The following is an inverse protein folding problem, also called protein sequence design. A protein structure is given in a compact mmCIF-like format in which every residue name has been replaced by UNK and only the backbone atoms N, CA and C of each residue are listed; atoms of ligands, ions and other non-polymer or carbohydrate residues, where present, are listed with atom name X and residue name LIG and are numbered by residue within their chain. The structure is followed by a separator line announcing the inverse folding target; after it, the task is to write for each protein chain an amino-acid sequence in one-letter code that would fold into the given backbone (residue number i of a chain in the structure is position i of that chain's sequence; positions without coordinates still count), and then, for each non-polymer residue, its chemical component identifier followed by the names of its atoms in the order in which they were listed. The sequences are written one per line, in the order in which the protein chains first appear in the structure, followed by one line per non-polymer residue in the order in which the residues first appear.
data_IF_925645878140
#
_entry.id   IF_925645878140
#
_cell.length_a   1.000
_cell.length_b   1.000
_cell.length_c   1.000
_cell.angle_alpha   90.00
_cell.angle_beta   90.00
_cell.angle_gamma   90.00
#
_symmetry.space_group_name_H-M   'P 1'
#
loop_
_entity.id
_entity.type
_entity.pdbx_description
1 polymer ?
#
# COMPACT_ATOMS: atom_id res chain seq x y z
N UNK A 1 -68.93 39.64 -44.80
CA UNK A 1 -68.05 40.84 -44.18
C UNK A 1 -66.97 40.51 -43.61
N UNK A 2 -65.69 40.98 -43.75
CA UNK A 2 -64.57 40.93 -43.75
C UNK A 2 -63.65 41.07 -42.59
N UNK A 3 -63.22 39.98 -42.34
CA UNK A 3 -61.69 39.99 -41.80
C UNK A 3 -60.41 38.83 -42.24
N UNK A 4 -59.32 39.63 -42.37
CA UNK A 4 -57.72 39.34 -43.32
C UNK A 4 -56.90 39.47 -42.41
N UNK A 5 -56.38 38.49 -42.47
CA UNK A 5 -54.49 38.73 -42.15
C UNK A 5 -54.05 38.50 -40.62
N UNK A 6 -53.67 37.44 -40.69
CA UNK A 6 -52.78 37.33 -40.07
C UNK A 6 -51.98 35.98 -39.59
N UNK A 7 -51.39 34.84 -40.52
CA UNK A 7 -50.89 33.39 -39.94
C UNK A 7 -49.79 33.35 -40.96
N UNK A 8 -48.60 34.64 -40.99
CA UNK A 8 -47.58 34.17 -41.32
C UNK A 8 -46.36 34.79 -40.94
N UNK A 9 -46.00 34.89 -39.70
CA UNK A 9 -45.06 35.93 -38.89
C UNK A 9 -44.31 35.14 -37.89
N UNK A 10 -44.63 33.64 -37.57
CA UNK A 10 -43.81 32.97 -36.46
C UNK A 10 -43.08 32.10 -36.89
N UNK A 11 -42.49 31.93 -37.39
CA UNK A 11 -41.32 30.63 -38.03
C UNK A 11 -40.37 31.47 -38.20
N UNK A 12 -39.75 32.23 -38.51
CA UNK A 12 -38.60 33.15 -39.16
C UNK A 12 -37.81 33.93 -37.78
N UNK A 13 -38.43 33.60 -36.60
CA UNK A 13 -37.71 34.55 -35.52
C UNK A 13 -36.89 33.63 -34.05
N UNK A 14 -36.96 32.11 -34.04
CA UNK A 14 -36.56 31.42 -33.40
C UNK A 14 -35.60 30.74 -34.02
N UNK A 15 -35.03 30.61 -35.05
CA UNK A 15 -33.51 29.61 -35.24
C UNK A 15 -32.18 30.43 -35.40
N UNK A 16 -32.64 31.80 -35.23
CA UNK A 16 -30.47 32.89 -34.90
C UNK A 16 -30.36 32.89 -33.61
N UNK A 17 -30.71 32.55 -32.56
CA UNK A 17 -30.18 33.17 -31.19
C UNK A 17 -30.04 31.60 -30.45
N UNK A 18 -30.27 30.64 -31.30
CA UNK A 18 -29.47 29.13 -30.72
C UNK A 18 -28.17 29.57 -30.94
N UNK A 19 -27.61 29.76 -31.75
CA UNK A 19 -26.37 29.69 -32.59
C UNK A 19 -25.18 30.44 -31.57
N UNK A 20 -25.36 31.32 -30.95
CA UNK A 20 -24.49 32.45 -30.31
C UNK A 20 -24.50 31.96 -29.25
N UNK A 21 -25.32 31.64 -28.13
CA UNK A 21 -25.33 30.78 -27.07
C UNK A 21 -24.36 29.50 -26.94
N UNK A 22 -24.97 28.93 -27.75
CA UNK A 22 -24.26 27.65 -27.68
C UNK A 22 -22.14 27.65 -27.85
N UNK A 23 -22.23 28.51 -28.69
CA UNK A 23 -20.64 28.59 -29.11
C UNK A 23 -19.69 29.68 -27.77
N UNK A 24 -20.41 30.69 -27.03
CA UNK A 24 -20.22 31.17 -25.71
C UNK A 24 -19.71 30.04 -24.84
N UNK A 25 -20.86 28.76 -24.77
CA UNK A 25 -20.69 27.74 -23.32
C UNK A 25 -19.56 26.91 -24.10
N UNK A 26 -19.76 26.56 -25.10
CA UNK A 26 -18.60 25.73 -25.43
C UNK A 26 -17.34 26.04 -25.60
N UNK A 27 -16.93 27.77 -25.66
CA UNK A 27 -15.22 28.37 -25.65
C UNK A 27 -15.03 28.20 -24.15
N UNK A 28 -16.36 28.57 -23.21
CA UNK A 28 -15.93 28.64 -21.89
C UNK A 28 -15.48 26.89 -21.13
N UNK A 29 -16.50 25.96 -21.60
CA UNK A 29 -16.44 24.56 -21.68
C UNK A 29 -15.05 24.33 -21.49
N UNK A 30 -14.49 24.62 -23.03
CA UNK A 30 -13.13 24.50 -23.39
C UNK A 30 -11.84 25.15 -22.53
N UNK A 31 -12.05 26.28 -22.24
CA UNK A 31 -11.33 26.86 -21.26
C UNK A 31 -11.24 26.04 -19.92
N UNK A 32 -12.23 25.70 -19.32
CA UNK A 32 -12.16 24.86 -18.18
C UNK A 32 -11.36 23.50 -18.28
N UNK A 33 -11.54 23.02 -19.43
CA UNK A 33 -10.89 21.83 -19.52
C UNK A 33 -9.32 21.62 -20.02
N UNK A 34 -8.89 22.92 -20.85
CA UNK A 34 -7.72 22.96 -21.36
C UNK A 34 -7.37 23.41 -19.73
N UNK A 35 -7.60 24.79 -18.37
CA UNK A 35 -6.91 24.81 -17.32
C UNK A 35 -7.11 23.66 -16.52
N UNK A 36 -7.88 22.24 -16.53
CA UNK A 36 -8.15 21.09 -16.09
C UNK A 36 -6.88 20.22 -16.37
N UNK A 37 -6.36 20.44 -17.70
CA UNK A 37 -4.95 19.67 -18.56
C UNK A 37 -3.90 20.39 -18.36
N UNK A 38 -4.11 21.40 -17.46
CA UNK A 38 -3.00 22.30 -17.20
C UNK A 38 -2.38 21.91 -15.84
N UNK A 39 -3.38 21.67 -15.16
CA UNK A 39 -3.27 21.60 -13.42
C UNK A 39 -2.50 19.83 -13.50
N UNK A 40 -3.37 18.52 -14.62
CA UNK A 40 -3.20 17.74 -14.54
C UNK A 40 -1.31 17.79 -15.21
N UNK A 41 -1.11 18.30 -15.98
CA UNK A 41 0.26 18.76 -16.76
C UNK A 41 1.70 18.84 -15.59
N UNK A 42 1.24 19.91 -14.58
CA UNK A 42 2.18 20.25 -13.72
C UNK A 42 1.62 19.77 -12.16
N UNK A 43 1.51 18.67 -12.31
CA UNK A 43 1.80 17.56 -10.76
C UNK A 43 2.82 17.08 -11.23
N UNK A 44 4.02 18.18 -11.15
CA UNK A 44 5.27 17.28 -10.83
C UNK A 44 5.50 16.43 -9.59
N UNK A 45 6.43 15.28 -10.36
CA UNK A 45 6.40 14.15 -8.83
C UNK A 45 7.45 14.92 -7.66
N UNK A 46 6.61 14.79 -6.26
CA UNK A 46 6.52 15.35 -5.33
C UNK A 46 7.30 13.60 -4.87
N UNK A 47 8.06 13.23 -4.95
CA UNK A 47 8.44 11.77 -3.87
C UNK A 47 9.02 12.19 -2.70
N UNK A 48 7.70 12.53 -2.33
CA UNK A 48 7.99 12.25 -0.30
C UNK A 48 7.03 11.29 -0.46
N UNK A 49 7.65 10.28 -0.10
CA UNK A 49 7.84 8.73 0.40
C UNK A 49 8.56 8.46 1.36
N UNK A 50 8.52 8.01 2.75
CA UNK A 50 8.93 8.33 3.70
C UNK A 50 9.30 6.81 4.59
N UNK A 51 8.26 5.61 3.07
CA UNK A 51 8.53 3.77 3.30
C UNK A 51 9.95 3.40 2.40
N UNK A 52 11.17 3.45 3.49
CA UNK A 52 12.03 3.32 3.16
C UNK A 52 13.05 1.75 3.53
N UNK A 53 13.57 1.29 3.01
CA UNK A 53 14.66 0.26 3.35
C UNK A 53 16.01 0.35 3.28
N UNK A 54 16.28 -0.58 3.88
CA UNK A 54 18.13 -0.97 4.00
C UNK A 54 18.12 -2.13 3.13
N UNK A 55 19.60 -1.94 2.48
CA UNK A 55 19.93 -2.93 1.70
C UNK A 55 21.60 -2.92 2.07
N UNK A 56 22.30 -3.60 2.84
CA UNK A 56 23.08 -4.10 3.50
C UNK A 56 23.75 -4.95 2.80
N UNK A 57 25.57 -5.53 3.43
CA UNK A 57 26.44 -6.45 3.05
C UNK A 57 27.28 -6.05 2.95
N UNK A 58 27.99 -7.36 3.01
CA UNK A 58 29.61 -7.44 2.17
C UNK A 58 30.10 -8.01 1.20
N UNK A 59 31.05 -7.83 0.72
CA UNK A 59 31.56 -7.92 -0.59
C UNK A 59 33.24 -8.72 0.38
N UNK A 60 33.16 -10.16 -0.54
CA UNK A 60 34.25 -11.39 -0.33
C UNK A 60 34.45 -12.38 -1.60
N UNK A 61 35.58 -12.60 -1.25
CA UNK A 61 36.52 -13.09 -1.92
C UNK A 61 36.21 -14.39 -2.00
N UNK A 62 36.73 -15.58 -3.00
CA UNK A 62 36.32 -16.93 -2.89
C UNK A 62 37.30 -17.27 -1.81
N UNK A 63 38.36 -16.86 -0.74
CA UNK A 63 39.23 -16.96 0.40
C UNK A 63 38.34 -16.50 1.20
N UNK A 64 37.50 -15.83 1.38
CA UNK A 64 36.40 -15.38 2.63
C UNK A 64 37.31 -14.29 3.18
N UNK A 65 38.34 -13.21 2.76
CA UNK A 65 38.45 -11.80 2.69
C UNK A 65 37.81 -11.18 1.92
N UNK A 66 38.10 -10.06 2.79
CA UNK A 66 36.72 -8.67 1.93
C UNK A 66 37.79 -8.08 1.02
N UNK A 67 36.81 -7.22 0.14
CA UNK A 67 37.16 -6.87 -1.03
C UNK A 67 36.25 -5.19 -1.08
N UNK A 68 37.74 -4.35 -0.74
CA UNK A 68 37.48 -2.84 -0.74
C UNK A 68 37.37 -2.53 -1.96
N UNK A 69 36.40 -0.89 -2.04
CA UNK A 69 36.54 -0.44 -3.26
C UNK A 69 35.74 -1.21 -4.28
N UNK A 70 35.24 -2.40 -4.35
CA UNK A 70 34.19 -3.25 -4.99
C UNK A 70 33.02 -2.30 -5.63
N UNK A 71 32.36 -1.95 -7.01
CA UNK A 71 31.10 -1.39 -7.68
C UNK A 71 30.15 -2.03 -7.23
N UNK A 72 29.23 -2.03 -5.96
CA UNK A 72 28.08 -2.10 -6.39
C UNK A 72 26.78 -1.71 -6.83
N UNK A 73 25.86 -1.92 -6.88
CA UNK A 73 24.92 -1.59 -8.65
C UNK A 73 23.52 -2.33 -7.68
N UNK A 74 22.62 -1.36 -6.72
CA UNK A 74 21.42 -2.02 -6.37
C UNK A 74 20.58 -1.73 -7.78
N UNK A 75 19.84 -2.51 -7.94
CA UNK A 75 18.63 -2.30 -9.96
C UNK A 75 17.27 -2.61 -9.51
N UNK A 76 16.57 -2.00 -9.35
CA UNK A 76 14.72 -2.08 -9.35
C UNK A 76 14.59 -2.80 -10.98
N UNK A 77 14.61 -4.06 -11.29
CA UNK A 77 14.04 -4.49 -12.73
C UNK A 77 12.64 -3.69 -13.48
N UNK A 78 11.49 -3.64 -12.20
CA UNK A 78 10.20 -3.39 -12.62
C UNK A 78 10.16 -1.60 -12.78
N UNK A 79 11.24 -0.99 -11.83
CA UNK A 79 11.12 0.91 -11.78
C UNK A 79 12.04 1.34 -12.75
N UNK A 80 13.17 0.34 -13.20
CA UNK A 80 14.35 0.89 -13.55
C UNK A 80 15.20 1.94 -12.68
N UNK A 81 15.56 2.14 -11.52
CA UNK A 81 15.85 2.49 -10.63
C UNK A 81 17.30 1.68 -10.46
N UNK A 82 18.17 2.30 -10.96
CA UNK A 82 19.65 1.84 -10.25
C UNK A 82 20.38 3.15 -9.18
N UNK A 83 21.13 2.41 -8.23
CA UNK A 83 21.94 2.85 -7.87
C UNK A 83 23.03 2.38 -7.44
N UNK A 84 24.13 2.89 -7.43
CA UNK A 84 25.39 2.55 -7.15
C UNK A 84 26.25 3.25 -5.96
N UNK A 85 26.81 1.99 -5.28
CA UNK A 85 27.69 2.42 -4.20
C UNK A 85 29.27 1.83 -4.37
N UNK A 86 30.32 2.36 -3.80
CA UNK A 86 31.42 1.83 -3.61
C UNK A 86 31.13 0.69 -2.06
N UNK A 87 32.19 -0.40 -2.13
CA UNK A 87 32.35 -0.79 -0.61
C UNK A 87 33.41 -0.27 -0.19
N UNK A 88 32.92 -0.39 1.06
CA UNK A 88 33.92 0.69 1.63
C UNK A 88 35.49 -0.39 2.84
N UNK A 89 36.19 -0.13 3.04
CA UNK A 89 38.18 -0.31 3.34
C UNK A 89 37.59 -1.78 4.12
N UNK A 90 36.50 -2.43 4.95
CA UNK A 90 36.09 -3.57 5.30
C UNK A 90 35.36 -4.36 4.34
N UNK A 91 35.04 -3.92 3.10
CA UNK A 91 34.24 -4.42 1.74
C UNK A 91 33.12 -4.10 2.14
N UNK A 92 32.04 -3.76 3.76
CA UNK A 92 31.08 -3.06 3.52
C UNK A 92 30.37 -2.37 2.34
N UNK A 93 29.04 -2.80 2.54
CA UNK A 93 27.97 -1.48 1.49
C UNK A 93 26.87 -1.54 2.36
N UNK A 94 26.02 -0.33 2.65
CA UNK A 94 24.56 -0.07 2.36
C UNK A 94 24.18 0.80 1.41
N UNK A 95 23.11 0.48 1.35
CA UNK A 95 21.95 1.75 0.97
C UNK A 95 20.42 1.99 1.51
N UNK A 96 20.84 3.30 2.08
CA UNK A 96 19.40 3.86 2.92
C UNK A 96 18.91 3.75 1.82
N UNK A 97 17.46 4.21 2.06
CA UNK A 97 15.97 4.86 1.62
C UNK A 97 15.89 3.91 0.51
N UNK A 98 15.87 2.49 0.62
CA UNK A 98 15.53 1.69 -0.81
C UNK A 98 13.66 1.75 -0.92
N UNK A 99 13.59 1.70 -1.99
CA UNK A 99 11.54 1.61 -2.04
C UNK A 99 11.89 0.30 -1.81
N UNK A 100 10.24 -0.19 -1.17
CA UNK A 100 10.17 -1.80 -1.01
C UNK A 100 9.87 -2.04 -2.89
N UNK A 101 10.12 -3.55 -3.06
CA UNK A 101 9.98 -4.44 -4.43
C UNK A 101 10.82 -5.41 -4.96
N UNK A 102 11.24 -5.77 -5.75
CA UNK A 102 12.07 -6.33 -6.19
C UNK A 102 13.66 -6.14 -6.58
N UNK A 103 14.24 -6.54 -6.64
CA UNK A 103 15.76 -6.05 -6.66
C UNK A 103 16.99 -7.31 -6.96
N UNK A 104 17.55 -6.47 -7.74
CA UNK A 104 18.90 -7.33 -7.69
C UNK A 104 20.42 -6.58 -7.41
N UNK A 105 21.55 -7.29 -7.00
CA UNK A 105 22.72 -6.45 -6.46
C UNK A 105 23.57 -7.19 -7.45
N UNK A 106 24.68 -6.22 -8.40
CA UNK A 106 25.74 -6.27 -9.03
C UNK A 106 26.81 -5.77 -8.19
N UNK A 107 28.03 -6.88 -8.21
CA UNK A 107 29.07 -5.85 -7.98
C UNK A 107 30.20 -6.60 -9.34
N UNK A 108 31.10 -5.68 -8.93
CA UNK A 108 32.42 -5.56 -10.05
C UNK A 108 33.55 -4.84 -9.20
N UNK A 109 34.71 -5.28 -9.22
CA UNK A 109 36.29 -5.56 -8.91
C UNK A 109 36.79 -5.71 -9.40
N UNK A 110 38.20 -4.72 -10.11
CA UNK A 110 38.86 -5.22 -10.84
C UNK A 110 39.98 -6.85 -10.22
N UNK A 111 40.06 -7.19 -11.02
CA UNK A 111 40.49 -9.11 -11.19
C UNK A 111 39.69 -9.93 -10.70
N UNK A 112 38.15 -9.65 -10.67
CA UNK A 112 37.55 -10.05 -10.63
C UNK A 112 36.35 -10.53 -11.65
N UNK A 113 35.19 -11.24 -11.61
CA UNK A 113 34.48 -11.77 -12.57
C UNK A 113 32.83 -10.57 -12.13
N UNK A 114 32.26 -10.20 -12.85
CA UNK A 114 31.19 -9.55 -12.36
C UNK A 114 30.38 -10.27 -11.59
N UNK A 115 29.71 -10.18 -10.49
CA UNK A 115 28.51 -11.52 -10.23
C UNK A 115 27.28 -10.73 -9.74
N UNK A 116 26.02 -11.30 -9.83
CA UNK A 116 24.63 -10.63 -10.19
C UNK A 116 24.20 -11.86 -8.90
N UNK A 117 23.20 -10.92 -8.54
CA UNK A 117 22.45 -11.87 -7.49
C UNK A 117 21.12 -11.77 -8.02
N UNK A 118 20.63 -13.35 -7.86
CA UNK A 118 18.81 -13.50 -8.22
C UNK A 118 17.96 -12.38 -7.45
N UNK A 119 17.22 -11.97 -8.07
CA UNK A 119 16.17 -11.19 -7.65
C UNK A 119 15.68 -11.94 -5.76
N UNK A 120 15.47 -10.53 -5.18
CA UNK A 120 15.12 -10.72 -3.65
C UNK A 120 14.15 -9.37 -3.86
N UNK A 121 13.30 -9.86 -2.73
CA UNK A 121 12.27 -8.85 -2.13
C UNK A 121 12.83 -7.75 -1.29
N UNK A 122 12.54 -6.37 -1.16
CA UNK A 122 12.75 -6.11 -0.15
C UNK A 122 11.42 -5.32 0.52
N UNK A 123 11.14 -5.62 1.60
CA UNK A 123 10.19 -4.74 2.69
C UNK A 123 10.25 -3.57 3.20
N UNK A 124 9.36 -3.36 3.56
CA UNK A 124 9.15 -1.85 4.42
C UNK A 124 9.82 -1.49 5.71
N UNK A 125 10.93 -1.10 5.71
CA UNK A 125 11.73 -1.01 7.35
C UNK A 125 12.16 -1.99 7.34
N UNK A 126 12.70 -3.07 6.27
CA UNK A 126 13.64 -4.05 6.54
C UNK A 126 14.94 -4.14 6.09
N UNK A 127 15.55 -4.24 7.04
CA UNK A 127 17.35 -4.32 6.85
C UNK A 127 17.64 -5.64 6.12
N UNK A 128 17.33 -5.50 4.91
CA UNK A 128 17.87 -6.24 3.96
C UNK A 128 19.31 -6.76 3.68
N UNK A 129 20.06 -8.04 4.42
CA UNK A 129 21.28 -8.62 4.17
C UNK A 129 21.48 -9.22 2.91
N UNK A 130 22.97 -8.72 2.20
CA UNK A 130 22.92 -9.67 0.81
C UNK A 130 24.48 -9.62 0.44
N UNK A 131 25.22 -10.88 1.13
CA UNK A 131 26.55 -11.00 1.11
C UNK A 131 27.24 -11.56 0.10
N UNK A 132 28.03 -11.02 -0.94
CA UNK A 132 28.16 -11.84 -2.36
C UNK A 132 29.85 -12.10 -1.91
N UNK A 133 29.84 -13.21 -2.59
CA UNK A 133 31.16 -13.74 -2.86
C UNK A 133 31.40 -13.45 -4.35
N UNK A 134 32.30 -13.15 -4.76
CA UNK A 134 33.05 -12.78 -5.86
C UNK A 134 33.95 -13.93 -5.98
N UNK A 135 34.11 -14.57 -7.90
CA UNK A 135 34.81 -15.76 -8.01
C UNK A 135 36.40 -14.75 -9.16
N UNK A 136 37.33 -15.45 -8.93
CA UNK A 136 38.09 -14.95 -9.88
C UNK A 136 37.80 -15.06 -11.33
N UNK A 137 38.21 -14.31 -12.17
CA UNK A 137 37.77 -13.85 -13.62
C UNK A 137 38.16 -12.28 -14.12
N UNK A 138 37.64 -12.58 -15.31
CA UNK A 138 37.86 -11.36 -16.08
C UNK A 138 36.83 -10.52 -15.70
N UNK A 139 36.72 -9.68 -15.79
CA UNK A 139 35.45 -8.40 -15.53
C UNK A 139 34.30 -8.46 -16.35
N UNK A 140 34.16 -9.37 -17.57
CA UNK A 140 33.38 -9.58 -19.22
C UNK A 140 32.72 -10.52 -18.42
N UNK A 141 32.72 -11.61 -17.82
CA UNK A 141 32.36 -12.76 -17.31
C UNK A 141 31.54 -12.64 -16.62
N UNK A 142 29.91 -12.70 -16.18
CA UNK A 142 28.88 -12.79 -15.42
C UNK A 142 28.51 -13.64 -14.83
N UNK A 143 28.50 -14.07 -13.13
CA UNK A 143 28.16 -15.24 -12.47
C UNK A 143 27.09 -15.00 -11.72
N UNK A 144 25.99 -15.64 -11.71
CA UNK A 144 24.84 -15.56 -11.17
C UNK A 144 24.66 -16.29 -9.55
N UNK A 145 24.90 -15.23 -8.19
CA UNK A 145 24.84 -15.79 -7.05
C UNK A 145 23.47 -15.75 -6.35
N UNK A 146 23.19 -17.46 -6.30
CA UNK A 146 22.06 -17.93 -5.63
C UNK A 146 22.00 -17.75 -4.28
N UNK A 147 21.00 -17.13 -3.66
CA UNK A 147 20.94 -17.26 -2.00
C UNK A 147 21.54 -15.89 -1.34
N UNK A 148 22.25 -15.47 -2.42
CA UNK A 148 23.09 -14.30 -1.42
C UNK A 148 22.58 -13.42 -0.83
N UNK A 149 20.94 -13.30 -1.04
CA UNK A 149 20.03 -12.20 -0.01
C UNK A 149 19.62 -12.99 1.14
N UNK A 150 19.77 -13.16 2.58
CA UNK A 150 19.52 -13.84 3.80
C UNK A 150 17.22 -13.51 3.77
N UNK A 151 17.02 -15.28 3.98
CA UNK A 151 15.84 -15.07 4.06
C UNK A 151 15.08 -14.74 5.20
N UNK A 152 16.22 -14.73 6.12
CA UNK A 152 16.17 -14.76 7.82
C UNK A 152 16.89 -13.15 7.89
N UNK A 153 15.98 -12.36 8.35
CA UNK A 153 16.41 -11.04 9.14
C UNK A 153 17.14 -11.24 10.46
N UNK A 154 18.27 -11.37 10.41
CA UNK A 154 19.50 -10.98 11.41
C UNK A 154 19.77 -9.88 11.85
N UNK A 155 19.33 -8.26 11.32
CA UNK A 155 20.22 -7.07 11.47
C UNK A 155 18.74 -6.20 12.30
N UNK A 156 18.05 -6.73 12.42
CA UNK A 156 17.05 -6.45 13.61
C UNK A 156 16.80 -7.32 15.14
N UNK A 157 16.32 -6.59 16.06
CA UNK A 157 15.67 -7.18 17.31
C UNK A 157 14.14 -7.18 16.98
N UNK A 158 13.83 -6.74 16.36
CA UNK A 158 12.67 -6.10 16.26
C UNK A 158 11.11 -8.00 16.78
N UNK A 159 9.76 -7.63 17.09
CA UNK A 159 9.34 -8.93 17.44
C UNK A 159 7.98 -8.11 16.20
N UNK A 160 7.74 -8.44 15.11
CA UNK A 160 6.76 -8.13 14.95
C UNK A 160 6.52 -9.21 13.35
N UNK A 161 5.27 -8.94 12.36
CA UNK A 161 4.58 -10.21 11.66
C UNK A 161 4.71 -9.11 10.11
N UNK A 162 5.39 -9.45 9.40
CA UNK A 162 4.67 -8.66 7.73
C UNK A 162 3.66 -9.66 6.61
N UNK A 163 2.91 -9.07 6.63
CA UNK A 163 1.89 -9.48 5.71
C UNK A 163 1.62 -8.97 4.23
N UNK A 164 1.65 -9.84 3.71
CA UNK A 164 1.75 -9.32 1.86
C UNK A 164 0.53 -8.85 1.26
N UNK A 165 0.23 -7.88 0.46
CA UNK A 165 -0.51 -8.32 -0.16
C UNK A 165 -1.82 -9.13 -1.11
N UNK A 166 -1.41 -10.74 -1.13
CA UNK A 166 -2.01 -11.39 -1.42
C UNK A 166 -2.82 -12.12 -0.14
N UNK A 167 -2.60 -11.81 0.99
CA UNK A 167 -3.38 -12.23 2.24
C UNK A 167 -4.13 -11.26 2.52
N UNK A 168 -4.17 -10.00 2.32
CA UNK A 168 -4.88 -8.93 2.03
C UNK A 168 -6.25 -9.00 1.73
N UNK A 169 -5.81 -9.55 0.16
CA UNK A 169 -6.98 -9.41 -0.57
C UNK A 169 -7.86 -10.32 -0.45
N UNK A 170 -7.07 -11.67 -0.18
CA UNK A 170 -8.13 -13.44 0.11
C UNK A 170 -8.40 -13.71 1.45
N UNK A 171 -7.98 -12.65 2.01
CA UNK A 171 -8.78 -13.19 3.34
C UNK A 171 -9.87 -12.45 3.93
N UNK A 172 -10.83 -13.24 4.32
CA UNK A 172 -12.18 -12.63 4.26
C UNK A 172 -12.47 -11.38 5.43
N UNK A 173 -12.09 -10.36 4.69
CA UNK A 173 -12.00 -9.01 5.86
C UNK A 173 -13.42 -8.46 5.97
N UNK A 174 -14.06 -8.09 7.52
CA UNK A 174 -15.27 -7.73 7.32
C UNK A 174 -15.13 -6.08 6.80
N UNK A 175 -15.74 -6.00 6.33
CA UNK A 175 -15.46 -4.34 5.64
C UNK A 175 -15.08 -4.28 4.56
N UNK A 176 -14.08 -5.11 4.57
CA UNK A 176 -12.10 -4.43 4.04
C UNK A 176 -11.82 -3.84 4.70
N UNK A 177 -11.56 -3.31 6.24
CA UNK A 177 -10.68 -2.94 6.76
C UNK A 177 -9.74 -3.75 6.79
N UNK A 178 -8.63 -3.15 6.18
CA UNK A 178 -6.98 -3.96 6.55
C UNK A 178 -6.76 -3.99 7.76
N UNK A 179 -7.01 -2.82 8.56
CA UNK A 179 -6.54 -3.15 9.96
C UNK A 179 -6.82 -4.68 10.69
N UNK A 180 -7.82 -5.21 10.27
CA UNK A 180 -8.35 -6.48 10.87
C UNK A 180 -7.14 -7.45 10.69
N UNK A 181 -6.17 -7.00 9.88
CA UNK A 181 -4.86 -8.22 9.34
C UNK A 181 -4.27 -7.94 10.54
N UNK A 182 -4.12 -7.51 11.26
CA UNK A 182 -3.25 -7.14 12.85
C UNK A 182 -3.65 -8.33 13.56
N UNK A 183 -4.59 -8.88 13.42
CA UNK A 183 -5.21 -10.05 14.02
C UNK A 183 -4.77 -11.21 14.03
N UNK A 184 -4.02 -11.35 12.40
CA UNK A 184 -3.23 -12.71 12.50
C UNK A 184 -1.74 -12.39 13.05
N UNK A 185 -1.34 -11.20 14.24
CA UNK A 185 -0.36 -11.29 14.97
C UNK A 185 -0.44 -11.19 16.06
N UNK A 186 0.29 -12.51 16.64
CA UNK A 186 0.53 -13.04 17.96
C UNK A 186 0.19 -11.37 18.97
N UNK A 187 -0.49 -11.91 19.67
CA UNK A 187 -0.52 -11.08 21.24
C UNK A 187 -1.68 -9.32 20.70
N UNK A 188 -1.87 -9.50 19.58
CA UNK A 188 -2.80 -8.74 19.48
C UNK A 188 -4.53 -9.33 19.80
N UNK A 189 -5.62 -8.12 20.18
CA UNK A 189 -6.97 -8.77 20.51
C UNK A 189 -7.45 -7.51 20.31
N UNK A 190 -8.52 -8.20 19.09
CA UNK A 190 -9.74 -6.78 19.37
C UNK A 190 -10.14 -5.67 20.71
N UNK A 191 -10.22 -4.52 20.83
CA UNK A 191 -10.78 -4.11 21.94
C UNK A 191 -11.54 -3.75 21.81
N UNK A 192 -12.56 -3.98 23.47
CA UNK A 192 -13.81 -4.25 23.54
C UNK A 192 -14.83 -2.73 22.89
N UNK A 193 -14.35 -2.04 22.47
CA UNK A 193 -14.59 -0.45 21.96
C UNK A 193 -14.48 -0.66 20.21
N UNK A 194 -13.82 -1.65 19.69
CA UNK A 194 -13.69 -2.52 18.86
C UNK A 194 -15.48 -2.86 18.46
N UNK A 195 -15.98 -3.46 19.83
CA UNK A 195 -17.13 -4.76 19.57
C UNK A 195 -18.54 -3.80 20.25
N UNK A 196 -17.97 -2.93 21.36
CA UNK A 196 -19.17 -2.76 21.92
C UNK A 196 -19.85 -1.20 21.53
N UNK A 197 -19.16 -0.48 21.17
CA UNK A 197 -19.57 0.98 20.88
C UNK A 197 -20.49 0.96 19.70
N UNK A 198 -21.03 2.01 19.91
CA UNK A 198 -22.23 1.99 18.74
C UNK A 198 -22.11 3.72 18.20
N UNK A 199 -21.31 3.80 16.38
CA UNK A 199 -21.04 2.60 16.41
C UNK A 199 -19.71 2.12 16.80
N UNK A 200 -19.19 0.99 16.53
CA UNK A 200 -17.93 0.37 16.50
C UNK A 200 -16.73 0.85 16.38
N UNK A 201 -16.06 1.34 17.15
CA UNK A 201 -14.74 1.98 17.13
C UNK A 201 -13.67 0.95 16.09
N UNK A 202 -13.57 1.29 14.59
CA UNK A 202 -12.90 1.02 13.79
C UNK A 202 -11.00 1.18 13.95
N UNK A 203 -9.83 -0.07 14.01
CA UNK A 203 -8.64 -0.10 13.89
C UNK A 203 -8.34 -0.63 15.11
N UNK A 204 -9.26 -0.72 16.10
CA UNK A 204 -8.89 -0.36 18.03
C UNK A 204 -8.59 -2.23 18.27
N UNK A 205 -7.01 -2.10 18.44
CA UNK A 205 -6.46 -3.76 19.04
C UNK A 205 -5.24 -3.06 20.44
N UNK A 206 -6.25 -4.25 21.46
CA UNK A 206 -4.73 -4.35 22.17
C UNK A 206 -4.32 -5.07 22.01
N UNK A 207 -2.50 -4.83 22.47
CA UNK A 207 -1.67 -5.34 21.68
C UNK A 207 -0.73 -5.43 22.95
N UNK A 208 -0.05 -7.09 23.38
CA UNK A 208 0.97 -6.66 24.54
C UNK A 208 0.15 -7.01 25.97
N UNK A 209 -1.47 -6.66 25.90
CA UNK A 209 -1.68 -6.15 27.16
C UNK A 209 -2.09 -4.28 27.63
N UNK A 210 -1.54 -3.25 26.07
CA UNK A 210 -1.95 -2.07 26.15
C UNK A 210 -3.25 -1.82 25.55
N UNK A 211 -3.21 -0.44 25.90
CA UNK A 211 -4.77 0.38 25.09
C UNK A 211 -4.56 0.22 23.38
N UNK A 212 -5.62 -0.21 22.70
CA UNK A 212 -5.39 0.59 20.96
C UNK A 212 -5.20 1.91 20.46
N UNK A 213 -5.45 2.93 21.85
CA UNK A 213 -4.83 3.95 21.58
C UNK A 213 -3.44 4.65 22.06
N UNK A 214 -2.79 3.38 22.24
CA UNK A 214 -1.04 3.85 22.18
C UNK A 214 -0.12 2.58 21.18
N UNK A 215 -1.38 2.03 20.50
CA UNK A 215 -0.73 2.01 18.48
C UNK A 215 -0.48 2.96 17.99
N UNK A 216 0.87 3.30 17.05
CA UNK A 216 0.64 4.46 16.27
C UNK A 216 0.72 3.51 14.78
N UNK A 217 -0.64 4.13 14.11
CA UNK A 217 -0.84 4.00 12.35
C UNK A 217 0.02 4.88 12.29
N UNK A 218 0.65 4.31 10.55
CA UNK A 218 1.77 4.63 9.67
C UNK A 218 1.17 4.19 8.42
N UNK A 219 1.00 5.32 7.81
CA UNK A 219 0.59 4.96 6.19
C UNK A 219 1.43 5.81 5.36
N UNK A 220 2.03 4.77 4.30
CA UNK A 220 3.33 5.25 3.65
C UNK A 220 4.88 5.88 4.22
N UNK A 221 4.43 5.35 5.64
CA UNK A 221 5.78 6.26 6.53
C UNK A 221 5.21 7.42 6.85
N UNK A 222 4.02 7.93 7.00
CA UNK A 222 3.48 9.19 7.47
C UNK A 222 2.27 8.56 8.66
N UNK A 223 2.52 9.50 9.95
CA UNK A 223 1.49 9.43 10.76
C UNK A 223 -0.31 9.11 10.27
N UNK A 224 -0.79 8.17 10.46
CA UNK A 224 -2.00 8.01 10.32
C UNK A 224 -3.25 7.84 11.37
N UNK A 225 -2.55 8.44 12.50
CA UNK A 225 -3.44 8.34 13.78
C UNK A 225 -4.60 9.16 13.63
N UNK A 226 -5.62 8.96 14.22
CA UNK A 226 -7.47 9.69 14.08
C UNK A 226 -6.83 10.90 15.26
N UNK A 227 -6.39 12.00 15.45
CA UNK A 227 -6.20 13.30 16.20
C UNK A 227 -7.59 12.98 16.43
N UNK A 228 -8.02 13.05 17.87
CA UNK A 228 -9.46 14.08 18.18
C UNK A 228 -9.40 14.19 19.43
N UNK A 229 -10.35 14.92 19.96
CA UNK A 229 -9.97 15.64 21.07
C UNK A 229 -11.06 14.62 22.16
N UNK A 230 -10.97 14.57 23.36
CA UNK A 230 -11.58 13.48 24.38
C UNK A 230 -11.90 12.21 23.53
N UNK A 231 -11.42 11.56 22.76
CA UNK A 231 -10.79 10.31 22.21
C UNK A 231 -12.64 9.72 21.85
N UNK A 232 -13.40 11.07 21.12
CA UNK A 232 -14.57 10.63 20.82
C UNK A 232 -14.81 10.75 19.35
N UNK A 233 -13.56 9.88 18.33
CA UNK A 233 -13.57 9.09 17.51
C UNK A 233 -13.97 7.71 17.18
N UNK A 234 -14.82 6.91 15.97
CA UNK A 234 -14.59 6.51 15.46
C UNK A 234 -14.16 5.36 14.96
N UNK A 235 -12.60 5.84 15.09
CA UNK A 235 -11.64 4.84 14.63
C UNK A 235 -10.53 4.94 15.29
N UNK A 236 -9.05 4.62 15.46
CA UNK A 236 -7.74 4.90 15.87
C UNK A 236 -6.88 4.98 14.39
N UNK A 237 -7.58 5.13 13.17
CA UNK A 237 -6.89 5.07 12.27
C UNK A 237 -7.55 6.61 11.77
N UNK A 238 -6.75 8.00 10.76
CA UNK A 238 -7.22 8.76 9.99
C UNK A 238 -8.09 8.33 8.44
N UNK A 239 -7.45 7.28 7.71
CA UNK A 239 -7.41 6.93 6.91
C UNK A 239 -7.42 5.61 6.92
N UNK A 240 -8.28 4.63 5.82
CA UNK A 240 -8.29 3.36 5.71
C UNK A 240 -8.37 3.30 4.49
N UNK A 241 -6.89 2.72 3.53
CA UNK A 241 -6.79 2.37 2.27
C UNK A 241 -7.47 1.31 2.24
N UNK A 242 -8.23 1.23 0.74
CA UNK A 242 -8.50 -0.43 0.33
C UNK A 242 -7.81 -1.29 0.49
N UNK A 243 -8.40 -2.91 0.81
CA UNK A 243 -6.86 -4.28 1.06
C UNK A 243 -6.37 -4.46 -0.37
N UNK A 244 -7.07 -3.57 -1.69
CA UNK A 244 -6.39 -3.93 -3.32
C UNK A 244 -5.30 -2.68 -3.44
N UNK A 245 -5.06 -1.68 -2.38
CA UNK A 245 -4.14 -0.42 -2.39
C UNK A 245 -2.89 -0.58 -1.55
N UNK A 246 -2.98 -1.63 -0.76
CA UNK A 246 -2.43 -2.09 0.06
C UNK A 246 -1.29 -2.88 -0.48
N UNK A 247 -0.14 -2.70 -0.30
CA UNK A 247 0.92 -3.51 -1.13
C UNK A 247 1.66 -4.33 0.35
N UNK A 248 1.86 -3.84 1.28
CA UNK A 248 2.32 -4.65 2.37
C UNK A 248 1.77 -3.45 3.66
N UNK A 249 1.35 -4.81 4.51
CA UNK A 249 1.02 -4.48 6.04
C UNK A 249 2.04 -5.26 7.01
N UNK A 250 2.83 -4.03 7.79
CA UNK A 250 3.53 -4.86 8.84
C UNK A 250 3.26 -4.00 10.26
N UNK A 251 3.18 -5.55 11.48
CA UNK A 251 2.99 -4.76 12.62
C UNK A 251 4.52 -4.94 13.19
N UNK A 252 4.35 -4.28 14.10
CA UNK A 252 6.08 -4.63 15.22
C UNK A 252 5.18 -4.23 16.66
N UNK A 253 5.54 -5.00 17.25
CA UNK A 253 4.42 -5.43 18.16
C UNK A 253 5.64 -5.07 19.82
N UNK A 254 7.15 -5.39 19.52
CA UNK A 254 7.83 -4.91 20.63
C UNK A 254 9.07 -4.80 19.73
N UNK A 255 10.42 -4.01 20.43
CA UNK A 255 11.58 -3.56 20.31
C UNK A 255 11.53 -3.20 19.00
N UNK A 256 10.92 -2.22 18.68
CA UNK A 256 11.17 -1.29 17.14
C UNK A 256 12.20 -0.43 17.22
N UNK A 257 12.37 0.17 16.46
CA UNK A 257 13.67 1.20 16.45
C UNK A 257 12.88 2.52 16.91
N UNK A 258 14.35 3.30 17.46
CA UNK A 258 13.35 4.47 18.29
C UNK A 258 13.31 5.80 17.59
N UNK A 259 13.16 5.54 16.07
CA UNK A 259 12.64 6.05 14.45
C UNK A 259 10.84 6.23 15.04
N UNK A 260 10.57 5.40 15.74
CA UNK A 260 9.03 4.95 15.59
C UNK A 260 8.89 6.06 17.28
N UNK A 261 8.37 7.11 16.68
CA UNK A 261 7.61 7.77 17.96
C UNK A 261 6.01 7.30 18.27
N UNK A 262 5.62 7.77 19.97
CA UNK A 262 4.34 7.43 20.30
C UNK A 262 3.27 6.11 19.73
N UNK A 263 4.58 5.34 20.16
CA UNK A 263 3.82 3.97 20.05
C UNK A 263 4.33 3.47 21.01
N UNK A 264 3.66 3.30 22.49
CA UNK A 264 3.51 2.45 23.16
C UNK A 264 2.99 1.45 22.90
N UNK A 265 2.10 0.92 21.99
CA UNK A 265 1.93 -0.77 22.32
C UNK A 265 2.91 -1.12 20.98
N UNK A 266 2.01 -0.48 19.51
CA UNK A 266 2.65 -1.47 17.76
C UNK A 266 2.77 -0.42 17.51
N UNK A 267 3.63 -0.45 16.51
CA UNK A 267 3.66 0.10 15.11
C UNK A 267 3.20 -1.01 14.22
N UNK A 268 1.87 0.09 13.83
CA UNK A 268 1.31 -0.92 12.51
C UNK A 268 1.27 0.64 11.24
N UNK A 269 2.46 -0.23 10.17
CA UNK A 269 2.79 0.21 8.92
C UNK A 269 2.27 -0.32 7.75
N UNK A 270 1.12 0.28 7.22
CA UNK A 270 0.69 0.20 5.93
C UNK A 270 1.31 1.28 4.72
N UNK A 271 1.86 -0.26 3.38
CA UNK A 271 2.40 0.69 2.35
C UNK A 271 1.80 0.56 1.32
N UNK A 272 1.08 1.57 0.41
CA UNK A 272 0.32 1.71 -0.59
C UNK A 272 0.98 0.82 -1.97
N UNK A 273 0.52 -0.03 -2.63
CA UNK A 273 1.10 0.06 -3.94
C UNK A 273 2.05 0.75 -4.86
N UNK A 274 2.94 0.88 -4.80
CA UNK A 274 3.59 1.87 -5.91
C UNK A 274 3.88 1.21 -7.30
N UNK A 275 3.32 1.55 -8.68
CA UNK A 275 3.31 1.56 -9.60
C UNK A 275 4.68 0.56 -10.42
N UNK A 276 4.56 0.09 -11.60
CA UNK A 276 5.64 -0.34 -12.49
C UNK A 276 5.71 0.35 -13.24
N UNK A 277 6.49 -0.34 -14.56
CA UNK A 277 6.43 0.35 -15.89
C UNK A 277 5.32 -0.05 -16.97
N UNK A 278 4.54 -0.80 -16.51
CA UNK A 278 3.43 -1.52 -17.18
C UNK A 278 1.92 -1.19 -16.73
N UNK A 279 0.98 -0.50 -17.00
CA UNK A 279 -0.17 0.09 -16.71
C UNK A 279 -1.03 -1.30 -16.49
N UNK A 280 -1.74 -1.10 -15.25
CA UNK A 280 -2.48 -2.25 -14.37
C UNK A 280 -3.44 -1.49 -13.79
N UNK A 281 -4.36 -1.74 -13.93
CA UNK A 281 -5.57 -1.13 -12.79
C UNK A 281 -7.00 -1.80 -12.14
N UNK A 282 -7.45 -1.86 -10.99
CA UNK A 282 -8.12 -2.89 -10.68
C UNK A 282 -9.30 -2.04 -10.53
N UNK A 283 -10.73 -2.84 -11.34
CA UNK A 283 -12.19 -2.43 -10.52
C UNK A 283 -12.67 -3.79 -9.69
N UNK A 284 -13.58 -3.25 -8.42
CA UNK A 284 -14.23 -4.10 -7.60
C UNK A 284 -15.62 -4.03 -7.19
N UNK A 285 -15.97 -4.91 -7.08
CA UNK A 285 -17.93 -4.55 -6.84
C UNK A 285 -18.33 -5.78 -5.68
N UNK A 286 -18.40 -5.08 -4.41
CA UNK A 286 -19.28 -5.96 -3.73
C UNK A 286 -20.40 -5.52 -2.62
N UNK A 287 -21.47 -6.93 -2.97
CA UNK A 287 -22.76 -6.61 -2.64
C UNK A 287 -23.07 -7.92 -1.42
N UNK A 288 -23.06 -6.87 -0.47
CA UNK A 288 -23.49 -7.59 1.17
C UNK A 288 -24.61 -7.47 1.20
N UNK A 289 -25.81 -8.22 1.11
CA UNK A 289 -26.95 -8.50 1.60
C UNK A 289 -27.20 -9.23 2.98
N UNK A 290 -28.20 -8.62 3.76
CA UNK A 290 -28.92 -10.09 5.16
C UNK A 290 -29.26 -11.19 4.24
N UNK A 291 -29.58 -11.34 3.05
CA UNK A 291 -30.91 -12.61 2.40
C UNK A 291 -29.63 -13.15 1.61
N UNK A 292 -28.04 -13.07 1.79
CA UNK A 292 -27.14 -13.57 1.12
C UNK A 292 -26.20 -13.91 2.07
N UNK A 293 -26.38 -13.77 3.45
CA UNK A 293 -25.78 -14.22 5.13
C UNK A 293 -26.05 -15.66 5.25
N UNK A 294 -24.52 -16.31 5.15
CA UNK A 294 -25.18 -17.90 5.52
C UNK A 294 -24.72 -17.53 7.33
N UNK A 295 -25.51 -18.98 8.49
CA UNK A 295 -25.40 -18.99 9.34
C UNK A 295 -24.15 -20.05 9.23
N UNK A 296 -22.98 -19.40 10.02
CA UNK A 296 -21.34 -19.93 10.38
C UNK A 296 -21.29 -21.47 10.47
N UNK A 297 -19.96 -21.88 9.80
CA UNK A 297 -20.28 -23.46 9.74
C UNK A 297 -20.15 -24.22 10.90
N UNK A 298 -20.23 -23.36 12.57
CA UNK A 298 -20.53 -24.07 13.54
C UNK A 298 -21.96 -24.20 13.94
N UNK A 299 -22.76 -23.89 13.20
CA UNK A 299 -24.27 -24.35 13.34
C UNK A 299 -24.67 -25.71 12.38
N UNK A 300 -24.80 -26.44 13.07
CA UNK A 300 -24.75 -27.33 12.08
C UNK A 300 -26.07 -27.72 11.30
N UNK A 301 -26.09 -28.65 10.20
CA UNK A 301 -26.90 -29.10 9.11
C UNK A 301 -28.55 -29.36 9.68
N UNK A 302 -28.99 -28.67 10.45
CA UNK A 302 -30.14 -28.76 11.05
C UNK A 302 -31.11 -28.14 12.10
N UNK A 303 -30.16 -27.21 12.24
CA UNK A 303 -31.38 -25.97 12.88
C UNK A 303 -31.91 -25.40 11.36
N UNK A 304 -32.84 -25.97 11.79
CA UNK A 304 -34.08 -24.55 10.52
C UNK A 304 -34.11 -23.52 11.95
N UNK A 305 -33.80 -21.83 11.36
CA UNK A 305 -33.78 -21.03 11.76
C UNK A 305 -35.43 -20.82 12.01
N UNK A 306 -35.94 -21.00 13.34
CA UNK A 306 -37.45 -20.38 13.56
C UNK A 306 -37.53 -19.69 12.87
N UNK A 307 -38.88 -18.68 12.73
CA UNK A 307 -38.85 -17.81 11.36
C UNK A 307 -38.51 -16.45 11.90
N UNK A 308 -37.65 -16.34 12.71
CA UNK A 308 -37.35 -15.32 13.62
C UNK A 308 -35.90 -15.22 13.75
N UNK A 309 -35.43 -16.47 13.62
CA UNK A 309 -33.56 -16.70 14.00
C UNK A 309 -32.56 -16.10 12.83
N UNK A 310 -32.01 -15.44 13.01
CA UNK A 310 -31.06 -14.22 12.11
C UNK A 310 -29.77 -14.68 12.66
N UNK A 311 -29.24 -14.86 11.13
CA UNK A 311 -27.50 -14.66 11.02
C UNK A 311 -26.79 -14.10 12.28
N UNK A 312 -25.80 -14.88 12.88
CA UNK A 312 -24.32 -14.16 13.77
C UNK A 312 -24.34 -12.61 13.40
N UNK A 313 -24.28 -12.55 12.22
CA UNK A 313 -23.85 -11.00 12.15
C UNK A 313 -25.07 -10.22 11.66
N UNK A 314 -26.09 -10.37 12.30
CA UNK A 314 -27.47 -9.64 12.09
C UNK A 314 -27.88 -8.69 13.64
N UNK A 315 -26.45 -7.97 14.18
CA UNK A 315 -25.85 -7.07 15.39
C UNK A 315 -25.65 -5.62 14.81
N UNK A 316 -26.38 -4.76 14.21
CA UNK A 316 -26.44 -3.12 14.00
C UNK A 316 -25.64 -3.06 12.74
N UNK A 317 -26.13 -3.61 11.44
CA UNK A 317 -25.92 -2.84 10.12
C UNK A 317 -27.29 -2.61 9.29
N UNK A 318 -27.97 -1.44 9.12
CA UNK A 318 -29.14 -1.47 8.00
C UNK A 318 -28.13 -1.61 6.89
N UNK A 319 -29.10 -2.31 6.29
CA UNK A 319 -28.35 -2.87 4.41
C UNK A 319 -27.93 -1.52 3.89
N UNK A 320 -26.45 -2.35 3.63
CA UNK A 320 -25.46 -0.79 3.52
C UNK A 320 -25.29 -1.16 2.20
N UNK A 321 -25.29 -0.37 0.43
CA UNK A 321 -24.78 -0.62 -0.81
C UNK A 321 -23.46 -0.30 -0.41
N UNK A 322 -22.42 -0.74 -0.43
CA UNK A 322 -20.82 -0.35 -0.84
C UNK A 322 -20.58 -0.24 -2.72
N UNK A 323 -21.24 1.09 -2.99
CA UNK A 323 -20.87 1.29 -4.39
C UNK A 323 -19.38 1.26 -4.99
N UNK A 324 -18.70 0.89 -5.66
CA UNK A 324 -17.46 1.04 -6.72
C UNK A 324 -16.58 2.08 -6.22
N UNK A 325 -15.32 1.30 -5.80
CA UNK A 325 -13.96 2.19 -6.05
C UNK A 325 -13.48 1.76 -7.60
N UNK A 326 -13.55 2.96 -8.34
CA UNK A 326 -12.77 2.56 -9.40
C UNK A 326 -11.20 2.89 -9.37
N UNK A 327 -10.52 1.92 -8.97
CA UNK A 327 -8.85 2.72 -8.79
C UNK A 327 -8.24 2.95 -10.16
N UNK A 328 -8.57 3.52 -11.25
CA UNK A 328 -7.88 3.82 -12.18
C UNK A 328 -6.51 4.97 -12.10
N UNK A 329 -5.21 3.98 -11.82
CA UNK A 329 -4.27 5.06 -11.70
C UNK A 329 -3.21 4.59 -12.86
N UNK A 330 -2.70 5.49 -13.63
CA UNK A 330 -1.18 5.14 -13.90
C UNK A 330 -0.34 5.28 -12.60
N UNK A 331 -0.09 4.22 -12.21
CA UNK A 331 0.90 4.14 -10.89
C UNK A 331 2.02 4.13 -11.37
#
# INVERSE_FOLDING_TARGET
MNLSVLHHLFVSRYCNDVDKTSAKASLSLCKYVVILLLILSSATHCHAQFDSAEVLGAVKDPTGAVVPGATVVLTNPAKGIKVTRQADADGSYDFTNVQPGEYTVTVQATGFSSSITDRFTVNVGARQRVDIGLKLGASTESVTVSGAASQLETDTSDRGQTIQSAEAVTLPLNGRAYADLSKLVPGVRQSLLGVTSNPPRDASYNINGLNSQLNNFELDGIDNNAYQEANQGFSNQAFSPSPDAVQEFKVQTDNYSAEYGRAGGAIINATTRSGANAFHGGAYDYLRNTVLNSFGPFLGTGCKADAGAKPIWRHTWRAGYQRQALLLRRL
#
